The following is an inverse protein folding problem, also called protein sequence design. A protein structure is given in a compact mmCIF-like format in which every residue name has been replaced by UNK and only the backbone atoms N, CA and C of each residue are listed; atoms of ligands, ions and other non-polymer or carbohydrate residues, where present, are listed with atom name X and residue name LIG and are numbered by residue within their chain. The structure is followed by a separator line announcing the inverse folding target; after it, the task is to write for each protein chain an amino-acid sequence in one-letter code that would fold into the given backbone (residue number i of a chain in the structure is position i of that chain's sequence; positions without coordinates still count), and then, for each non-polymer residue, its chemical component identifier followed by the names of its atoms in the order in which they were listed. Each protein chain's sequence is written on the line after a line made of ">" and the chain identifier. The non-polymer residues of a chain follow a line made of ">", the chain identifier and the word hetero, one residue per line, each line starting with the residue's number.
data_IF_677108645773
#
_entry.id   IF_677108645773
#
_cell.length_a   1.000
_cell.length_b   1.000
_cell.length_c   1.000
_cell.angle_alpha   90.00
_cell.angle_beta   90.00
_cell.angle_gamma   90.00
#
_symmetry.space_group_name_H-M   'P 1'
#
loop_
_entity.id
_entity.type
_entity.pdbx_description
1 polymer ?
#
# COMPACT_ATOMS: atom_id res chain seq x y z
N UNK A 1 -5.13 75.77 -37.96
CA UNK A 1 -4.13 75.05 -37.56
C UNK A 1 -4.76 74.44 -36.38
N UNK A 2 -5.34 72.84 -36.96
CA UNK A 2 -5.74 72.27 -36.08
C UNK A 2 -5.53 70.90 -35.44
N UNK A 3 -5.27 71.10 -34.11
CA UNK A 3 -4.99 69.90 -33.20
C UNK A 3 -5.61 68.77 -33.35
N UNK A 4 -5.06 67.52 -33.69
CA UNK A 4 -5.83 66.09 -34.05
C UNK A 4 -4.93 65.38 -32.14
N UNK A 5 -6.03 64.96 -31.57
CA UNK A 5 -5.96 64.49 -30.52
C UNK A 5 -5.89 62.83 -30.70
N UNK A 6 -4.83 62.42 -30.34
CA UNK A 6 -4.69 61.11 -30.17
C UNK A 6 -5.06 60.16 -29.53
N UNK A 7 -6.54 59.39 -29.09
CA UNK A 7 -7.12 59.13 -28.11
C UNK A 7 -6.18 57.03 -28.09
N UNK A 8 -5.51 56.59 -27.26
CA UNK A 8 -4.60 55.86 -27.47
C UNK A 8 -6.12 54.72 -25.91
N UNK A 9 -6.16 53.52 -27.05
CA UNK A 9 -7.20 52.29 -25.94
C UNK A 9 -6.06 51.20 -25.95
N UNK A 10 -6.38 51.06 -24.26
CA UNK A 10 -5.28 50.36 -23.55
C UNK A 10 -6.00 49.30 -23.58
N UNK A 11 -6.06 47.71 -24.55
CA UNK A 11 -6.74 46.77 -24.04
C UNK A 11 -6.15 45.98 -22.87
N UNK A 12 -6.84 46.01 -21.68
CA UNK A 12 -6.38 45.12 -20.64
C UNK A 12 -6.71 43.74 -21.09
N UNK A 13 -5.75 43.02 -21.09
CA UNK A 13 -5.69 41.61 -21.82
C UNK A 13 -5.68 40.97 -20.23
N UNK A 14 -6.85 40.57 -19.65
CA UNK A 14 -6.89 39.98 -18.37
C UNK A 14 -7.14 38.26 -18.91
N UNK A 15 -5.35 38.22 -18.33
CA UNK A 15 -5.39 36.53 -18.16
C UNK A 15 -6.23 35.80 -16.99
N UNK A 16 -7.13 35.18 -17.73
CA UNK A 16 -8.09 33.82 -16.70
C UNK A 16 -6.80 32.64 -16.48
N UNK A 17 -5.88 33.18 -15.12
CA UNK A 17 -5.58 31.78 -15.25
C UNK A 17 -6.47 30.47 -14.19
N UNK A 18 -6.69 29.63 -15.16
CA UNK A 18 -7.33 28.81 -14.85
C UNK A 18 -6.41 27.97 -13.62
N UNK A 19 -6.94 28.08 -12.29
CA UNK A 19 -6.09 26.81 -11.41
C UNK A 19 -6.26 26.02 -12.12
N UNK A 20 -5.87 25.03 -12.40
CA UNK A 20 -6.25 23.30 -12.77
C UNK A 20 -6.04 23.29 -10.77
N UNK A 21 -8.01 22.86 -10.47
CA UNK A 21 -7.98 21.89 -9.48
C UNK A 21 -7.50 20.96 -9.39
N UNK A 22 -6.47 20.44 -8.81
CA UNK A 22 -6.12 18.94 -8.39
C UNK A 22 -7.14 18.25 -8.40
N UNK A 23 -7.41 17.41 -8.69
CA UNK A 23 -9.05 16.16 -8.66
C UNK A 23 -8.15 15.24 -7.85
N UNK A 24 -8.76 15.75 -6.55
CA UNK A 24 -8.15 14.98 -5.23
C UNK A 24 -9.33 13.74 -5.21
N UNK A 25 -8.57 12.72 -5.29
CA UNK A 25 -9.38 11.79 -5.71
C UNK A 25 -11.08 11.75 -4.58
N UNK A 26 -12.06 11.14 -4.96
CA UNK A 26 -13.30 11.16 -3.25
C UNK A 26 -12.39 10.88 -2.29
N UNK A 27 -13.00 11.14 -1.17
CA UNK A 27 -12.47 10.31 0.06
C UNK A 27 -12.83 9.01 0.19
N UNK A 28 -12.09 8.36 0.99
CA UNK A 28 -12.64 6.69 1.40
C UNK A 28 -12.32 6.88 2.45
N UNK A 29 -12.49 5.56 3.13
CA UNK A 29 -12.38 5.03 4.78
C UNK A 29 -12.71 3.67 4.98
N UNK A 30 -12.88 2.89 5.55
CA UNK A 30 -12.74 1.97 6.34
C UNK A 30 -13.92 1.97 6.88
N UNK A 31 -15.04 2.84 7.40
CA UNK A 31 -16.14 2.99 8.23
C UNK A 31 -17.15 3.32 7.27
N UNK A 32 -18.62 3.43 8.08
CA UNK A 32 -19.86 3.98 7.26
C UNK A 32 -19.61 4.26 5.99
N UNK A 33 -20.25 5.44 4.98
CA UNK A 33 -20.82 5.44 3.88
C UNK A 33 -19.41 5.42 3.08
N UNK A 34 -18.31 5.36 3.59
CA UNK A 34 -17.02 5.33 2.99
C UNK A 34 -16.20 3.94 2.85
N UNK A 35 -16.96 3.23 3.44
CA UNK A 35 -16.45 2.19 3.57
C UNK A 35 -16.39 0.70 2.36
N UNK A 36 -15.57 -0.30 2.56
CA UNK A 36 -15.01 -1.10 1.56
C UNK A 36 -16.25 -1.90 0.63
N UNK A 37 -17.48 -1.35 0.91
CA UNK A 37 -18.71 -1.95 0.27
C UNK A 37 -19.10 -1.14 -0.88
N UNK A 38 -18.96 0.14 -0.28
CA UNK A 38 -19.37 1.68 -1.20
C UNK A 38 -17.69 1.91 -2.11
N UNK A 39 -16.80 1.68 -1.43
CA UNK A 39 -15.66 2.41 -2.42
C UNK A 39 -15.95 2.32 -3.97
N UNK A 40 -16.24 1.78 -4.74
CA UNK A 40 -16.87 1.21 -6.57
C UNK A 40 -17.94 2.66 -6.84
N UNK A 41 -18.62 3.20 -5.95
CA UNK A 41 -19.65 3.92 -5.99
C UNK A 41 -19.50 5.38 -5.90
N UNK A 42 -18.07 5.81 -4.82
CA UNK A 42 -17.35 7.10 -4.59
C UNK A 42 -16.85 7.90 -5.82
N UNK A 43 -16.38 7.23 -6.33
CA UNK A 43 -16.13 8.05 -7.46
C UNK A 43 -15.69 6.93 -8.60
N UNK A 44 -16.12 7.10 -10.07
CA UNK A 44 -15.81 6.66 -11.33
C UNK A 44 -14.63 5.93 -11.51
N UNK A 45 -13.23 6.86 -11.04
CA UNK A 45 -11.73 6.24 -10.84
C UNK A 45 -12.09 5.35 -10.13
N UNK A 46 -12.90 4.85 -8.68
CA UNK A 46 -13.15 3.76 -7.69
C UNK A 46 -13.96 2.52 -8.64
N UNK A 47 -14.35 2.48 -9.92
CA UNK A 47 -15.29 1.53 -10.20
C UNK A 47 -14.82 0.31 -10.18
N UNK A 48 -13.74 -0.06 -10.56
CA UNK A 48 -13.37 -1.19 -10.24
C UNK A 48 -12.94 -2.10 -9.44
N UNK A 49 -13.05 -1.21 -8.03
CA UNK A 49 -12.96 -1.95 -6.67
C UNK A 49 -14.72 -2.62 -6.19
N UNK A 50 -15.66 -2.51 -7.04
CA UNK A 50 -17.05 -3.24 -7.34
C UNK A 50 -17.14 -4.12 -8.86
N UNK A 51 -16.47 -3.35 -9.74
CA UNK A 51 -16.15 -4.07 -11.14
C UNK A 51 -15.72 -5.12 -11.51
N UNK A 52 -13.95 -5.62 -10.74
CA UNK A 52 -13.06 -6.27 -10.82
C UNK A 52 -13.40 -7.58 -11.19
N UNK A 53 -13.03 -8.38 -11.11
CA UNK A 53 -12.74 -9.81 -10.81
C UNK A 53 -11.69 -10.20 -10.58
N UNK A 54 -10.26 -9.80 -10.02
CA UNK A 54 -9.38 -10.60 -10.09
C UNK A 54 -8.91 -9.48 -8.80
N UNK A 55 -9.62 -8.83 -7.84
CA UNK A 55 -9.25 -8.08 -6.52
C UNK A 55 -8.68 -8.71 -5.71
N UNK A 56 -7.85 -8.26 -4.67
CA UNK A 56 -7.38 -8.68 -3.30
C UNK A 56 -8.43 -7.50 -2.19
N UNK A 57 -7.61 -8.20 -1.19
CA UNK A 57 -7.19 -9.33 -0.56
C UNK A 57 -8.00 -10.87 -0.98
N UNK A 58 -7.66 -11.90 -0.73
CA UNK A 58 -8.20 -13.15 -0.96
C UNK A 58 -7.90 -13.79 0.52
N UNK A 59 -8.98 -14.90 0.75
CA UNK A 59 -8.13 -16.05 1.82
C UNK A 59 -7.41 -17.30 0.70
N UNK A 60 -5.99 -17.05 1.26
CA UNK A 60 -5.70 -18.93 0.57
C UNK A 60 -5.79 -20.08 1.40
N UNK A 61 -6.58 -20.46 0.58
CA UNK A 61 -7.19 -22.13 1.11
C UNK A 61 -6.81 -23.14 0.28
N UNK A 62 -6.69 -22.93 -1.16
CA UNK A 62 -6.66 -23.72 -2.19
C UNK A 62 -5.33 -23.44 -3.27
N UNK A 63 -4.71 -24.37 -2.82
CA UNK A 63 -3.01 -23.82 -3.74
C UNK A 63 -3.03 -24.78 -4.87
N UNK A 64 -2.21 -24.45 -5.86
CA UNK A 64 -1.72 -25.57 -6.99
C UNK A 64 0.01 -25.45 -6.57
N UNK A 65 0.02 -26.58 -6.01
CA UNK A 65 1.98 -27.03 -5.93
C UNK A 65 2.33 -26.87 -7.28
N UNK A 66 3.54 -25.71 -6.79
CA UNK A 66 4.52 -25.53 -7.83
C UNK A 66 6.09 -25.23 -7.49
N UNK A 67 6.81 -25.50 -8.93
CA UNK A 67 8.20 -25.32 -8.41
C UNK A 67 8.39 -23.84 -8.29
N UNK A 68 7.91 -22.96 -7.48
CA UNK A 68 8.45 -21.50 -7.82
C UNK A 68 9.69 -21.57 -6.88
N UNK A 69 10.55 -20.30 -7.64
CA UNK A 69 11.92 -19.94 -7.40
C UNK A 69 11.76 -19.25 -6.34
N UNK A 70 12.84 -18.76 -6.29
CA UNK A 70 13.39 -18.39 -4.91
C UNK A 70 13.14 -17.03 -4.76
N UNK A 71 12.34 -16.25 -4.49
CA UNK A 71 12.84 -14.15 -4.66
C UNK A 71 13.65 -13.82 -4.11
N UNK A 72 14.73 -13.29 -5.11
CA UNK A 72 16.42 -12.48 -4.86
C UNK A 72 15.55 -11.29 -4.26
N UNK A 73 15.59 -11.27 -2.61
CA UNK A 73 15.49 -9.44 -2.30
C UNK A 73 16.71 -8.93 -2.30
N UNK A 74 16.91 -7.70 -2.81
CA UNK A 74 18.22 -7.27 -2.61
C UNK A 74 17.72 -5.88 -2.43
N UNK A 75 17.54 -5.76 -0.69
CA UNK A 75 17.47 -4.41 -0.12
C UNK A 75 18.27 -3.77 1.08
N UNK A 76 18.76 -2.75 1.08
CA UNK A 76 19.47 -1.90 1.61
C UNK A 76 18.40 -1.24 2.67
N UNK A 77 19.11 -0.27 3.51
CA UNK A 77 18.25 0.29 4.28
C UNK A 77 18.46 1.69 3.34
N UNK A 78 17.10 2.05 3.76
CA UNK A 78 16.35 2.91 2.73
C UNK A 78 14.91 3.73 3.15
N UNK A 79 14.15 3.06 3.93
CA UNK A 79 13.09 3.52 4.97
C UNK A 79 13.64 5.03 5.65
N UNK A 80 13.02 6.17 5.03
CA UNK A 80 14.25 7.19 5.60
C UNK A 80 12.43 8.16 6.42
N UNK A 81 11.44 7.84 5.62
CA UNK A 81 10.05 8.77 6.23
C UNK A 81 9.28 7.91 6.46
N UNK A 82 8.15 8.30 7.85
CA UNK A 82 7.54 7.62 8.25
C UNK A 82 6.02 8.66 8.03
N UNK A 83 4.80 8.25 7.70
CA UNK A 83 3.82 8.77 7.02
C UNK A 83 2.30 8.33 8.31
N UNK A 84 1.93 9.36 8.38
CA UNK A 84 0.13 8.88 8.98
C UNK A 84 -0.80 9.16 7.90
N UNK A 85 -1.37 8.49 6.88
CA UNK A 85 -1.96 8.79 5.37
C UNK A 85 -3.27 8.95 5.88
N UNK A 86 -3.37 8.71 6.95
CA UNK A 86 -5.51 8.05 7.73
C UNK A 86 -5.60 7.05 7.32
N UNK A 87 -5.20 6.12 6.66
CA UNK A 87 -5.47 5.05 5.82
C UNK A 87 -4.60 4.00 6.80
N UNK A 88 -3.48 4.31 6.95
CA UNK A 88 -2.20 3.81 7.31
C UNK A 88 -0.91 4.45 8.06
N UNK A 89 -0.04 3.58 8.53
CA UNK A 89 1.46 3.94 8.72
C UNK A 89 2.17 3.59 7.81
N UNK A 90 2.79 4.35 6.93
CA UNK A 90 3.27 4.37 5.36
C UNK A 90 5.45 4.33 5.90
N UNK A 91 5.59 3.71 5.56
CA UNK A 91 7.22 4.40 5.21
C UNK A 91 7.78 4.44 3.82
N UNK A 92 8.13 5.53 3.57
CA UNK A 92 8.58 5.79 2.42
C UNK A 92 10.44 5.20 1.72
N UNK A 93 10.47 4.48 1.15
CA UNK A 93 11.54 3.76 0.52
C UNK A 93 12.51 4.76 -0.60
N UNK A 94 13.99 4.95 -0.39
CA UNK A 94 14.87 5.14 -0.94
C UNK A 94 14.93 4.19 -2.36
N UNK A 95 15.45 4.49 -3.52
CA UNK A 95 15.59 3.74 -4.83
C UNK A 95 16.84 3.26 -4.00
N UNK A 96 17.09 2.21 -4.86
CA UNK A 96 18.18 0.87 -4.42
C UNK A 96 17.77 -0.22 -4.03
N UNK A 97 16.54 -0.33 -3.52
CA UNK A 97 16.14 -1.82 -2.72
C UNK A 97 15.12 -2.67 -3.98
N UNK A 98 15.56 -3.64 -4.19
CA UNK A 98 14.72 -4.18 -5.52
C UNK A 98 13.99 -6.29 -5.06
N UNK A 99 13.36 -6.05 -5.81
CA UNK A 99 12.89 -7.75 -5.26
C UNK A 99 12.53 -8.29 -7.25
N UNK A 100 13.33 -9.66 -7.43
CA UNK A 100 13.70 -9.94 -9.07
C UNK A 100 12.02 -10.99 -9.19
N UNK A 101 11.24 -10.91 -10.34
CA UNK A 101 9.69 -11.46 -10.30
C UNK A 101 10.36 -11.91 -11.68
N UNK A 102 10.31 -13.31 -11.89
CA UNK A 102 9.99 -13.56 -13.41
C UNK A 102 11.57 -13.19 -14.06
N UNK A 103 12.60 -12.83 -13.63
CA UNK A 103 13.74 -11.97 -14.16
C UNK A 103 13.52 -10.69 -14.11
N UNK A 104 12.26 -10.22 -13.82
CA UNK A 104 12.34 -8.62 -14.30
C UNK A 104 12.62 -7.80 -12.67
N UNK A 105 13.18 -7.06 -12.84
CA UNK A 105 13.11 -5.56 -11.68
C UNK A 105 12.43 -5.45 -11.06
N UNK A 106 11.56 -5.32 -9.49
CA UNK A 106 10.57 -4.50 -9.10
C UNK A 106 11.63 -3.62 -7.87
N UNK A 107 11.51 -2.48 -8.19
CA UNK A 107 12.13 -1.32 -7.26
C UNK A 107 10.96 -1.23 -5.65
N UNK A 108 11.17 -1.31 -4.52
CA UNK A 108 10.62 -1.46 -3.29
C UNK A 108 10.47 0.65 -3.27
N UNK A 109 9.24 0.66 -3.65
CA UNK A 109 8.72 2.21 -3.21
C UNK A 109 7.98 2.62 -1.93
N UNK A 110 7.63 1.48 -1.05
CA UNK A 110 7.26 1.81 0.13
C UNK A 110 6.84 0.76 0.56
N UNK A 111 6.53 0.96 2.09
CA UNK A 111 5.40 -0.42 3.05
C UNK A 111 4.62 0.14 4.08
N UNK A 112 3.69 -0.58 4.58
CA UNK A 112 2.67 -0.37 5.20
C UNK A 112 1.91 -1.73 5.80
N UNK A 113 1.12 -0.83 6.91
CA UNK A 113 0.50 -2.32 7.64
C UNK A 113 -0.87 -1.94 7.63
N UNK A 114 -1.04 -3.41 7.80
CA UNK A 114 -3.05 -3.54 8.16
C UNK A 114 -2.96 -4.50 9.28
N UNK A 115 -4.51 -3.70 10.39
CA UNK A 115 -4.10 -4.66 11.48
C UNK A 115 -6.11 -4.69 11.82
N UNK A 116 -6.72 -5.68 11.61
CA UNK A 116 -5.58 -7.00 11.23
C UNK A 116 -5.48 -7.48 10.22
N UNK A 117 -4.85 -8.33 9.55
CA UNK A 117 -4.72 -8.71 8.03
C UNK A 117 -5.54 -8.43 7.34
N UNK A 118 -5.47 -8.29 6.09
CA UNK A 118 -6.00 -7.92 4.68
C UNK A 118 -6.03 -9.45 4.64
N UNK A 119 -5.02 -10.18 4.14
CA UNK A 119 -5.43 -11.77 3.58
C UNK A 119 -5.61 -12.79 4.59
N UNK A 120 -6.39 -13.59 4.18
CA UNK A 120 -6.35 -15.09 5.14
C UNK A 120 -5.42 -15.72 4.65
N UNK A 121 -5.00 -16.80 5.68
CA UNK A 121 -4.47 -18.19 5.22
C UNK A 121 -4.92 -19.36 5.99
N UNK A 122 -5.78 -19.90 4.79
CA UNK A 122 -6.71 -21.39 5.46
C UNK A 122 -7.95 -20.66 6.61
N UNK A 123 -8.12 -19.37 6.19
CA UNK A 123 -9.59 -19.06 6.76
C UNK A 123 -9.23 -18.10 8.22
N UNK A 124 -7.45 -18.20 8.93
CA UNK A 124 -7.10 -17.73 9.81
C UNK A 124 -6.66 -15.98 9.34
N UNK A 125 -7.30 -15.11 9.84
CA UNK A 125 -6.35 -13.66 9.91
C UNK A 125 -6.00 -13.47 11.36
N UNK A 126 -4.49 -12.71 10.63
CA UNK A 126 -3.22 -12.70 11.74
C UNK A 126 -3.61 -11.05 12.27
N UNK A 127 -3.38 -10.93 13.22
CA UNK A 127 -3.65 -9.53 13.63
C UNK A 127 -2.57 -8.35 13.59
N UNK A 128 -1.82 -8.60 12.75
CA UNK A 128 -0.94 -7.09 11.99
C UNK A 128 -0.75 -7.82 10.73
N UNK A 129 -0.32 -7.33 9.43
CA UNK A 129 0.09 -7.25 7.62
C UNK A 129 0.81 -6.23 7.46
N UNK A 130 1.98 -6.57 6.91
CA UNK A 130 2.69 -5.50 6.40
C UNK A 130 3.00 -5.94 4.82
N UNK A 131 2.78 -5.49 4.16
CA UNK A 131 2.51 -5.12 2.21
C UNK A 131 4.15 -3.81 1.86
N UNK A 132 4.99 -4.81 1.26
CA UNK A 132 6.03 -4.09 0.52
C UNK A 132 5.72 -4.30 -0.69
N UNK A 133 5.51 -2.58 -1.10
CA UNK A 133 4.90 -2.25 -2.43
C UNK A 133 6.06 -2.07 -3.55
N UNK A 134 6.09 -2.92 -4.42
CA UNK A 134 7.24 -2.40 -5.43
C UNK A 134 6.81 -2.04 -7.11
N UNK A 135 7.53 -1.47 -7.79
CA UNK A 135 6.97 -0.87 -9.33
C UNK A 135 7.95 -1.27 -10.44
N UNK A 136 7.97 -1.43 -11.41
CA UNK A 136 8.85 -1.35 -12.45
C UNK A 136 8.62 -0.23 -13.14
N UNK A 137 10.01 0.02 -14.24
CA UNK A 137 9.69 1.24 -15.09
C UNK A 137 8.17 1.21 -15.72
N UNK A 138 7.91 0.11 -16.01
CA UNK A 138 6.46 0.11 -16.92
C UNK A 138 5.43 0.31 -16.08
N UNK A 139 5.36 0.61 -14.76
CA UNK A 139 3.90 1.08 -13.67
C UNK A 139 3.16 -0.42 -12.96
N UNK A 140 4.19 -1.79 -13.55
CA UNK A 140 3.48 -2.94 -13.18
C UNK A 140 4.14 -2.77 -11.85
N UNK A 141 3.01 -3.44 -10.42
CA UNK A 141 3.06 -3.41 -9.10
C UNK A 141 3.44 -5.22 -9.20
N UNK A 142 4.25 -5.10 -7.56
CA UNK A 142 4.24 -6.25 -7.40
C UNK A 142 4.45 -6.29 -5.81
N UNK A 143 3.42 -6.85 -4.94
CA UNK A 143 3.39 -6.39 -3.76
C UNK A 143 3.65 -7.62 -2.78
N UNK A 144 5.10 -8.06 -1.90
CA UNK A 144 4.73 -8.87 -0.81
C UNK A 144 4.16 -8.70 0.46
N UNK A 145 3.32 -9.52 0.81
CA UNK A 145 2.64 -9.74 2.16
C UNK A 145 2.91 -10.39 2.89
N UNK A 146 3.55 -10.19 4.76
CA UNK A 146 4.12 -10.81 5.49
C UNK A 146 3.10 -10.52 6.85
N UNK A 147 2.77 -11.92 6.96
CA UNK A 147 1.64 -11.41 8.37
C UNK A 147 2.79 -11.84 9.71
N UNK A 148 1.82 -10.90 10.64
CA UNK A 148 2.79 -11.32 11.81
C UNK A 148 1.69 -11.70 12.84
N UNK A 149 2.07 -12.84 13.74
CA UNK A 149 1.18 -13.69 14.76
C UNK A 149 1.56 -12.90 16.03
N UNK A 150 1.19 -13.01 16.88
CA UNK A 150 1.77 -12.48 18.53
C UNK A 150 2.54 -13.17 19.21
N UNK A 151 3.54 -12.70 19.58
CA UNK A 151 4.91 -13.47 20.10
C UNK A 151 5.88 -12.43 20.64
N UNK A 152 7.26 -12.37 20.30
CA UNK A 152 8.51 -11.31 20.47
C UNK A 152 8.04 -10.01 19.88
N UNK A 153 8.20 -9.45 20.60
CA UNK A 153 8.42 -7.85 19.93
C UNK A 153 9.75 -7.77 18.47
N UNK A 154 8.84 -7.38 17.66
CA UNK A 154 10.29 -7.20 16.91
C UNK A 154 10.57 -6.06 16.85
N UNK A 155 11.97 -5.97 16.45
CA UNK A 155 12.79 -4.34 16.51
C UNK A 155 12.56 -3.33 15.43
N UNK A 156 12.29 -3.92 14.57
CA UNK A 156 12.17 -2.92 13.47
C UNK A 156 10.51 -2.35 13.68
N UNK A 157 9.54 -2.73 14.48
CA UNK A 157 8.42 -2.00 14.68
C UNK A 157 8.33 -1.29 15.79
N UNK A 158 9.64 -1.80 16.89
CA UNK A 158 10.20 -1.07 17.84
C UNK A 158 10.23 0.60 17.33
N UNK A 159 11.45 0.47 16.23
CA UNK A 159 12.06 1.52 15.67
C UNK A 159 10.81 2.28 15.26
N UNK A 160 10.32 1.66 14.23
CA UNK A 160 9.01 2.71 13.61
C UNK A 160 8.21 3.24 14.80
N UNK A 161 7.65 2.42 15.84
CA UNK A 161 6.52 2.79 16.49
C UNK A 161 6.76 3.82 17.99
N UNK A 162 8.08 3.85 17.75
CA UNK A 162 8.83 5.02 18.36
C UNK A 162 8.90 6.61 17.72
N UNK A 163 8.56 6.42 16.10
CA UNK A 163 8.63 7.58 15.55
C UNK A 163 7.59 7.71 14.78
N UNK A 164 6.64 6.90 15.12
CA UNK A 164 5.13 7.25 14.23
C UNK A 164 4.52 8.80 14.48
N UNK A 165 3.93 9.01 13.45
CA UNK A 165 3.49 10.45 12.95
C UNK A 165 2.02 9.88 13.47
N UNK A 166 1.36 10.73 14.68
CA UNK A 166 0.69 10.42 15.39
C UNK A 166 -1.22 11.41 14.64
N UNK A 167 -0.51 12.41 13.80
CA UNK A 167 -1.51 13.45 13.18
C UNK A 167 -1.77 12.74 11.40
N UNK A 168 -3.31 12.68 11.43
CA UNK A 168 -3.12 12.31 9.77
C UNK A 168 -2.83 13.32 9.27
N UNK A 169 -1.84 13.15 8.03
CA UNK A 169 -1.61 13.64 7.05
C UNK A 169 0.28 14.42 7.51
N UNK A 170 0.52 13.93 8.86
CA UNK A 170 1.90 14.43 8.93
C UNK A 170 2.73 13.53 8.13
N UNK A 171 4.23 13.65 8.22
CA UNK A 171 5.22 12.86 7.75
C UNK A 171 6.56 13.61 8.77
N UNK A 172 7.14 12.37 9.30
CA UNK A 172 8.33 12.50 10.03
C UNK A 172 9.82 11.78 9.34
N UNK A 173 10.50 12.39 9.31
CA UNK A 173 11.82 11.92 8.78
C UNK A 173 12.52 10.98 10.03
N UNK A 174 12.68 9.58 9.39
CA UNK A 174 13.01 8.88 10.75
C UNK A 174 15.04 9.08 11.20
N UNK A 175 15.13 9.00 12.36
CA UNK A 175 16.37 9.63 12.51
C UNK A 175 17.53 8.71 12.12
N UNK A 176 17.19 7.35 11.53
CA UNK A 176 17.98 6.52 10.91
C UNK A 176 16.71 5.95 10.02
N UNK A 177 17.90 5.78 8.95
CA UNK A 177 17.28 5.02 7.56
C UNK A 177 16.96 3.24 7.91
N UNK A 178 16.22 2.65 7.99
CA UNK A 178 15.40 1.54 8.27
C UNK A 178 15.93 0.57 7.06
N UNK A 179 16.09 -0.69 7.36
CA UNK A 179 15.94 -1.89 6.31
C UNK A 179 15.12 -3.37 6.55
N UNK A 180 14.05 -2.75 5.51
CA UNK A 180 12.94 -3.89 5.63
C UNK A 180 13.02 -5.21 5.42
N UNK A 181 14.33 -5.28 4.90
CA UNK A 181 14.69 -6.76 5.24
C UNK A 181 14.79 -7.32 6.57
N UNK A 182 14.95 -6.44 7.57
CA UNK A 182 14.63 -7.02 8.76
C UNK A 182 13.11 -7.59 9.38
N UNK A 183 12.06 -7.01 8.75
CA UNK A 183 11.07 -7.66 8.50
C UNK A 183 10.61 -9.44 7.71
N UNK A 184 11.84 -9.68 7.08
CA UNK A 184 11.90 -10.75 6.28
C UNK A 184 12.25 -12.00 6.85
N UNK A 185 11.06 -12.99 7.23
CA UNK A 185 11.78 -14.29 7.83
C UNK A 185 12.95 -15.34 6.33
N UNK A 186 13.46 -16.40 7.76
CA UNK A 186 14.20 -16.52 6.95
C UNK A 186 14.32 -17.71 5.99
N UNK A 187 12.79 -17.96 6.36
CA UNK A 187 12.20 -19.02 5.42
C UNK A 187 11.06 -18.36 4.19
N UNK A 188 11.64 -17.93 3.15
CA UNK A 188 10.75 -16.99 2.23
C UNK A 188 9.97 -17.81 1.17
N UNK A 189 9.77 -18.87 1.37
CA UNK A 189 8.71 -19.74 0.75
C UNK A 189 6.95 -18.73 0.80
N UNK A 190 6.64 -19.00 -0.78
CA UNK A 190 5.43 -17.74 -0.78
C UNK A 190 4.14 -18.27 -1.44
N UNK A 191 2.69 -18.24 -1.21
CA UNK A 191 2.27 -18.27 -2.29
C UNK A 191 2.11 -16.85 -3.45
N UNK A 192 1.51 -17.21 -4.49
CA UNK A 192 1.38 -16.49 -5.69
C UNK A 192 -0.17 -16.14 -6.27
N UNK A 193 -0.44 -15.27 -6.60
CA UNK A 193 -1.37 -14.72 -7.09
C UNK A 193 -1.44 -13.18 -8.20
N UNK A 194 -2.42 -13.53 -9.03
CA UNK A 194 -2.81 -12.00 -9.67
C UNK A 194 -3.73 -11.47 -8.30
N UNK A 195 -3.87 -9.94 -7.90
CA UNK A 195 -4.25 -9.43 -7.56
C UNK A 195 -5.07 -8.53 -8.33
N UNK A 196 -5.23 -7.37 -7.26
CA UNK A 196 -5.16 -5.59 -7.18
C UNK A 196 -4.89 -5.10 -5.90
N UNK A 197 -4.79 -3.61 -5.97
CA UNK A 197 -5.01 -2.46 -4.63
C UNK A 197 -5.75 -3.46 -3.87
N UNK A 198 -5.66 -2.98 -2.85
CA UNK A 198 -6.52 -3.01 -1.66
C UNK A 198 -7.05 -2.28 -1.17
N UNK A 199 -7.21 -1.00 -1.87
CA UNK A 199 -7.97 0.62 -1.37
C UNK A 199 -8.04 1.06 -2.66
N UNK A 200 -9.00 1.86 -2.86
CA UNK A 200 -8.99 2.86 -4.28
C UNK A 200 -7.94 3.69 -4.38
N UNK A 201 -7.59 3.39 -5.73
CA UNK A 201 -8.91 3.08 -7.27
C UNK A 201 -9.05 1.18 -7.55
N UNK A 202 -8.64 0.39 -6.44
CA UNK A 202 -8.18 -0.97 -6.51
C UNK A 202 -7.73 -1.81 -8.20
N UNK A 203 -7.01 -1.13 -8.70
CA UNK A 203 -6.56 -1.31 -9.50
C UNK A 203 -5.79 -2.72 -9.62
N UNK A 204 -6.47 -3.73 -10.90
CA UNK A 204 -5.73 -5.00 -10.97
C UNK A 204 -4.73 -5.28 -11.62
N UNK A 205 -3.91 -6.12 -11.96
CA UNK A 205 -2.59 -6.84 -12.57
C UNK A 205 -1.56 -6.43 -11.42
N UNK A 206 -1.74 -6.51 -10.05
CA UNK A 206 -0.59 -6.60 -9.01
C UNK A 206 0.14 -7.94 -8.85
N UNK A 207 1.22 -8.12 -8.72
CA UNK A 207 1.34 -9.68 -8.41
C UNK A 207 1.64 -10.03 -7.21
N UNK A 208 0.73 -10.89 -6.51
CA UNK A 208 1.08 -10.78 -5.25
C UNK A 208 2.15 -11.74 -4.79
N UNK A 209 2.53 -11.60 -3.78
CA UNK A 209 3.65 -12.86 -3.05
C UNK A 209 3.36 -13.00 -1.72
N UNK A 210 3.18 -13.35 -1.31
CA UNK A 210 2.06 -13.72 0.59
C UNK A 210 3.37 -15.15 0.70
N UNK A 211 4.27 -14.31 1.96
CA UNK A 211 5.09 -14.92 2.53
C UNK A 211 4.61 -16.40 3.87
N UNK A 212 4.60 -17.31 3.12
CA UNK A 212 4.12 -18.34 4.08
C UNK A 212 4.30 -18.35 5.53
N UNK A 213 5.68 -18.02 6.19
CA UNK A 213 6.56 -17.76 7.42
C UNK A 213 5.93 -16.27 7.92
N UNK A 214 4.83 -16.31 8.98
CA UNK A 214 4.68 -15.72 9.45
C UNK A 214 6.05 -14.97 10.72
N UNK A 215 5.91 -13.74 10.75
CA UNK A 215 7.26 -12.75 11.55
C UNK A 215 6.30 -12.59 13.39
N UNK A 216 6.66 -12.49 14.06
CA UNK A 216 6.19 -11.66 15.20
C UNK A 216 6.07 -10.49 15.20
N UNK A 217 4.96 -10.25 16.65
CA UNK A 217 5.00 -8.96 17.12
C UNK A 217 4.53 -9.30 18.66
N UNK A 218 4.57 -8.36 19.33
CA UNK A 218 4.52 -7.95 20.81
C UNK A 218 3.02 -7.82 20.75
N UNK A 219 2.01 -8.49 21.42
CA UNK A 219 0.77 -7.79 21.73
C UNK A 219 0.70 -5.76 21.77
N UNK A 220 1.76 -5.92 22.86
CA UNK A 220 1.60 -4.44 23.12
C UNK A 220 2.21 -3.39 21.57
N UNK A 221 2.49 -4.06 20.60
CA UNK A 221 3.13 -3.51 19.29
C UNK A 221 1.64 -3.20 18.58
N UNK A 222 1.19 -4.56 18.36
CA UNK A 222 -0.03 -4.23 17.44
C UNK A 222 -1.39 -3.32 18.13
N UNK A 223 -1.23 -3.51 19.55
CA UNK A 223 -2.52 -2.66 19.90
C UNK A 223 -1.92 -1.31 19.67
N UNK A 224 -0.49 -1.00 19.85
CA UNK A 224 -0.18 0.87 19.33
C UNK A 224 -0.34 0.96 18.05
N UNK A 225 -0.31 0.21 17.32
CA UNK A 225 -0.67 0.43 16.02
C UNK A 225 -2.32 0.56 15.72
N UNK A 226 -3.07 -0.80 16.13
CA UNK A 226 -4.84 -0.63 16.15
C UNK A 226 -5.15 0.93 16.58
N UNK A 227 -4.80 1.07 17.87
CA UNK A 227 -5.14 2.03 18.51
C UNK A 227 -4.93 3.54 17.62
N UNK A 228 -3.68 3.63 17.05
CA UNK A 228 -3.49 4.87 16.51
C UNK A 228 -4.31 4.93 15.63
N UNK A 229 -4.85 3.63 14.67
CA UNK A 229 -5.76 4.04 13.46
C UNK A 229 -6.83 3.77 14.08
N UNK A 230 -7.66 3.79 15.37
CA UNK A 230 -9.01 3.85 15.77
C UNK A 230 -10.06 3.00 15.42
N UNK A 231 -9.37 2.22 13.82
CA UNK A 231 -10.56 1.27 13.29
C UNK A 231 -9.56 0.06 12.84
N UNK A 232 -10.18 -0.65 12.38
CA UNK A 232 -9.71 -1.60 11.55
C UNK A 232 -9.65 -1.37 9.97
N UNK A 233 -8.10 -1.47 9.61
CA UNK A 233 -7.81 -0.54 8.24
C UNK A 233 -7.46 -1.39 7.14
N UNK A 234 -8.46 -2.99 7.35
CA UNK A 234 -7.92 -4.13 6.18
C UNK A 234 -9.75 -3.72 5.32
N UNK A 235 -9.26 -4.51 3.88
CA UNK A 235 -10.45 -4.48 3.24
C UNK A 235 -11.06 -6.19 3.18
N UNK A 236 -12.40 -6.14 3.74
CA UNK A 236 -13.06 -7.46 3.76
C UNK A 236 -12.11 -8.17 2.19
N UNK A 237 -12.38 -9.86 2.68
CA UNK A 237 -11.55 -10.73 1.20
C UNK A 237 -12.42 -10.45 0.16
N UNK A 238 -12.10 -11.37 -0.79
CA UNK A 238 -12.28 -10.68 -2.01
C UNK A 238 -12.74 -12.30 -2.79
N UNK A 239 -13.94 -12.38 -3.67
CA UNK A 239 -13.85 -13.74 -4.25
C UNK A 239 -12.90 -13.77 -5.09
N UNK A 240 -11.54 -15.44 -4.53
CA UNK A 240 -11.23 -15.81 -5.97
C UNK A 240 -11.39 -15.92 -7.38
N UNK A 241 -12.35 -15.83 -7.55
CA UNK A 241 -12.76 -16.51 -9.05
C UNK A 241 -12.55 -17.42 -9.58
N UNK A 242 -11.70 -17.34 -10.72
CA UNK A 242 -11.28 -18.42 -11.98
C UNK A 242 -10.09 -18.41 -11.65
N UNK A 243 -9.62 -17.50 -10.70
CA UNK A 243 -7.75 -17.47 -10.09
C UNK A 243 -7.23 -18.88 -9.26
N UNK A 244 -6.02 -19.07 -10.04
CA UNK A 244 -4.92 -20.14 -9.10
C UNK A 244 -4.21 -19.15 -7.97
N UNK A 245 -4.10 -19.46 -7.32
CA UNK A 245 -3.31 -19.46 -5.96
C UNK A 245 -2.03 -20.71 -6.23
N UNK A 246 -0.98 -20.01 -6.61
CA UNK A 246 0.58 -21.62 -6.50
C UNK A 246 1.60 -21.30 -5.21
N UNK A 247 1.82 -22.21 -5.38
CA UNK A 247 3.17 -22.22 -4.02
C UNK A 247 4.19 -23.01 -4.07
#
# INVERSE_FOLDING_TARGET
>A
MQKMTVLAALLSCSALFSAAQANEGAHWGYEGEIAPANWGHLSSEYATCATGKNQAPVDIQSTVKAKLPALPFHYQAGGNAIINNGHTIQVAYAEGSQLTIDGLPFTLKQFHFHAPSENLIQGKQYPLEVHLVHGDPQGNLAVVGLMFEEGKANPLLTTLWQQMAQQVGSQLTLSKSVNVADLLPHDRSYYRFAGSLTTPPCTENVRWLVLKKPMTASKAQIEQFAKLMGHPNNRPVQPLGARQIVE
#
